data_IF_142944385647
#
_entry.id   IF_142944385647
#
_cell.length_a   1.000
_cell.length_b   1.000
_cell.length_c   1.000
_cell.angle_alpha   90.00
_cell.angle_beta   90.00
_cell.angle_gamma   90.00
#
_symmetry.space_group_name_H-M   'P 1'
#
loop_
_entity.id
_entity.type
_entity.pdbx_description
1 polymer ?
#
# COMPACT_ATOMS: atom_id res chain seq x y z
N UNK A 1 -12.64 -16.71 -13.36
CA UNK A 1 -12.19 -16.71 -12.66
C UNK A 1 -10.87 -17.63 -12.91
N UNK A 2 -11.33 -19.15 -13.16
CA UNK A 2 -9.99 -20.00 -13.20
C UNK A 2 -9.09 -19.72 -14.82
N UNK A 3 -9.89 -19.42 -15.46
CA UNK A 3 -8.95 -19.05 -16.88
C UNK A 3 -7.79 -17.98 -16.69
N UNK A 4 -8.34 -17.20 -15.56
CA UNK A 4 -6.90 -16.14 -15.11
C UNK A 4 -5.95 -16.74 -14.14
N UNK A 5 -6.24 -17.40 -13.24
CA UNK A 5 -5.73 -18.33 -12.57
C UNK A 5 -4.56 -19.36 -13.21
N UNK A 6 -5.08 -19.72 -13.86
CA UNK A 6 -4.35 -20.73 -15.04
C UNK A 6 -3.44 -20.30 -15.64
N UNK A 7 -3.71 -18.55 -15.83
CA UNK A 7 -3.07 -18.03 -17.40
C UNK A 7 -1.72 -17.40 -16.58
N UNK A 8 -1.86 -16.30 -15.35
CA UNK A 8 -1.25 -15.50 -14.73
C UNK A 8 -0.53 -16.25 -13.83
N UNK A 9 -0.83 -17.32 -13.08
CA UNK A 9 0.05 -17.68 -11.66
C UNK A 9 0.75 -18.93 -12.35
N UNK A 10 1.83 -19.56 -12.35
CA UNK A 10 2.16 -20.41 -12.39
C UNK A 10 2.38 -21.16 -14.03
N UNK A 11 1.80 -20.50 -14.88
CA UNK A 11 0.99 -21.08 -15.91
C UNK A 11 1.68 -22.74 -16.14
N UNK A 12 2.76 -23.10 -16.46
CA UNK A 12 3.15 -24.17 -16.48
C UNK A 12 3.05 -25.05 -15.17
N UNK A 13 2.27 -24.99 -14.01
CA UNK A 13 1.62 -25.56 -12.82
C UNK A 13 0.52 -26.67 -13.32
N UNK A 14 -0.38 -25.62 -13.70
CA UNK A 14 -2.17 -26.15 -14.11
C UNK A 14 -1.80 -27.50 -14.85
N UNK A 15 -2.64 -28.34 -14.56
CA UNK A 15 -2.85 -29.95 -15.42
C UNK A 15 -3.59 -29.36 -16.84
N UNK A 16 -4.23 -28.01 -16.67
CA UNK A 16 -4.74 -27.47 -17.44
C UNK A 16 -4.56 -26.80 -18.57
N UNK A 17 -2.89 -26.70 -18.38
CA UNK A 17 -1.77 -26.42 -19.30
C UNK A 17 -1.05 -27.00 -19.83
N UNK A 18 -1.05 -28.23 -19.11
CA UNK A 18 0.12 -29.47 -19.70
C UNK A 18 0.98 -29.43 -18.56
N UNK A 19 0.83 -28.95 -17.69
CA UNK A 19 0.92 -29.17 -15.78
C UNK A 19 0.88 -30.11 -15.22
N UNK A 20 1.97 -30.87 -14.38
CA UNK A 20 1.52 -32.34 -13.33
C UNK A 20 1.15 -32.11 -11.76
N UNK A 21 1.35 -30.41 -11.61
CA UNK A 21 1.56 -30.43 -10.03
C UNK A 21 0.83 -29.66 -9.79
N UNK A 22 -0.32 -28.95 -10.52
CA UNK A 22 -1.69 -28.45 -9.90
C UNK A 22 -3.26 -28.61 -10.77
N UNK A 23 -3.58 -28.64 -10.05
CA UNK A 23 -5.38 -28.44 -10.81
C UNK A 23 -6.25 -27.76 -9.72
N UNK A 24 -7.24 -27.21 -10.89
CA UNK A 24 -8.07 -26.48 -10.20
C UNK A 24 -9.98 -27.21 -10.92
N UNK A 25 -11.05 -26.89 -9.91
CA UNK A 25 -12.33 -27.00 -10.54
C UNK A 25 -13.09 -26.08 -9.66
N UNK A 26 -14.07 -26.26 -10.74
CA UNK A 26 -15.46 -25.51 -10.16
C UNK A 26 -16.48 -26.46 -9.56
N UNK A 27 -16.74 -26.28 -8.47
CA UNK A 27 -17.96 -27.34 -7.83
C UNK A 27 -18.64 -26.67 -6.94
N UNK A 28 -19.64 -26.55 -7.33
CA UNK A 28 -21.46 -25.75 -6.59
C UNK A 28 -20.99 -24.38 -6.13
N UNK A 29 -20.06 -23.68 -7.23
CA UNK A 29 -20.09 -21.95 -7.01
C UNK A 29 -18.71 -22.01 -5.94
N UNK A 30 -17.85 -22.70 -5.53
CA UNK A 30 -16.62 -22.99 -5.43
C UNK A 30 -15.90 -23.65 -5.76
N UNK A 31 -13.83 -22.66 -5.87
CA UNK A 31 -13.21 -23.33 -6.32
C UNK A 31 -12.58 -24.56 -5.77
N UNK A 32 -12.05 -25.19 -6.08
CA UNK A 32 -11.23 -26.85 -5.35
C UNK A 32 -10.06 -26.39 -5.98
N UNK A 33 -8.89 -26.10 -5.16
CA UNK A 33 -8.01 -26.77 -5.62
C UNK A 33 -6.87 -27.27 -4.83
N UNK A 34 -6.17 -28.10 -5.78
CA UNK A 34 -4.93 -29.16 -5.64
C UNK A 34 -3.91 -28.37 -5.79
N UNK A 35 -2.95 -28.00 -4.99
CA UNK A 35 -1.60 -27.66 -5.72
C UNK A 35 -0.77 -27.21 -4.29
N UNK A 36 0.18 -27.39 -4.82
CA UNK A 36 1.67 -27.79 -3.25
C UNK A 36 1.32 -25.89 -3.19
N UNK A 37 2.32 -25.78 -1.39
CA UNK A 37 2.22 -24.45 -1.10
C UNK A 37 3.07 -23.22 -1.20
N UNK A 38 3.74 -23.61 -2.11
CA UNK A 38 4.53 -22.60 -2.77
C UNK A 38 3.87 -21.84 -3.92
N UNK A 39 2.84 -22.58 -4.25
CA UNK A 39 1.78 -22.11 -6.02
C UNK A 39 0.53 -20.97 -5.42
N UNK A 40 0.96 -19.69 -6.00
CA UNK A 40 0.00 -18.39 -5.55
C UNK A 40 -1.30 -19.06 -5.84
N UNK A 41 -2.20 -18.92 -5.26
CA UNK A 41 -3.70 -19.15 -5.42
C UNK A 41 -5.09 -17.82 -5.77
N UNK A 42 -3.70 -16.50 -5.34
CA UNK A 42 -4.60 -15.60 -5.34
C UNK A 42 -4.51 -14.47 -6.95
N UNK A 43 -5.20 -14.02 -7.19
CA UNK A 43 -5.38 -13.16 -8.13
C UNK A 43 -4.86 -11.57 -8.39
N UNK A 44 -5.81 -11.21 -6.54
CA UNK A 44 -5.59 -10.00 -6.54
C UNK A 44 -4.88 -9.84 -5.01
N UNK A 45 -3.76 -9.28 -4.92
CA UNK A 45 -2.79 -10.15 -3.63
C UNK A 45 -1.92 -9.07 -3.19
N UNK A 46 -2.21 -7.84 -2.88
CA UNK A 46 -1.18 -6.99 -1.95
C UNK A 46 -2.47 -6.12 -1.09
N UNK A 47 -2.84 -6.40 0.04
CA UNK A 47 -3.39 -5.27 0.88
C UNK A 47 -2.24 -4.98 1.72
N UNK A 48 -1.26 -4.29 0.85
CA UNK A 48 0.04 -3.55 1.25
C UNK A 48 -1.28 -2.31 1.65
N UNK A 49 -1.66 -2.02 2.94
CA UNK A 49 -1.40 -0.74 3.39
C UNK A 49 -0.59 -0.55 4.34
N UNK A 50 0.31 0.90 3.79
CA UNK A 50 1.27 1.45 4.71
C UNK A 50 0.49 1.57 5.60
N UNK A 51 1.47 0.65 6.92
CA UNK A 51 0.88 1.32 8.39
C UNK A 51 1.64 2.57 8.29
N UNK A 52 1.11 3.75 9.17
CA UNK A 52 1.61 4.75 9.59
C UNK A 52 2.76 4.16 10.67
N UNK A 53 3.80 4.63 10.87
CA UNK A 53 4.39 4.51 12.07
C UNK A 53 3.98 5.37 13.15
N UNK A 54 4.23 4.62 14.26
CA UNK A 54 3.66 5.15 15.57
C UNK A 54 4.07 6.72 15.89
N UNK A 55 2.65 7.78 15.55
CA UNK A 55 3.14 9.11 15.21
C UNK A 55 2.93 9.62 14.73
N UNK A 56 2.78 9.43 13.55
CA UNK A 56 2.18 9.86 11.84
C UNK A 56 0.94 10.59 11.98
N UNK A 57 0.45 10.83 13.32
CA UNK A 57 -0.96 11.67 13.10
C UNK A 57 -1.10 12.93 12.58
N UNK A 58 -0.05 13.42 12.11
CA UNK A 58 -0.20 14.90 11.45
C UNK A 58 -0.47 14.15 9.87
N UNK A 59 -1.63 14.48 9.58
CA UNK A 59 -1.85 14.96 8.07
C UNK A 59 -1.78 15.84 6.95
N UNK A 60 -0.52 15.68 6.97
CA UNK A 60 0.18 16.74 5.90
C UNK A 60 -0.38 16.33 4.41
N UNK A 61 -0.80 17.38 4.41
CA UNK A 61 -1.59 17.28 2.58
C UNK A 61 -0.60 17.47 1.58
N UNK A 62 -0.20 17.34 1.05
CA UNK A 62 0.60 16.87 -0.40
C UNK A 62 -0.40 18.01 -1.56
N UNK A 63 0.43 19.07 -2.14
CA UNK A 63 -1.10 19.29 -2.93
C UNK A 63 0.73 19.42 -4.13
N UNK A 64 0.27 18.82 -5.43
CA UNK A 64 1.22 18.99 -6.34
C UNK A 64 0.91 19.73 -8.07
N UNK A 65 1.58 20.35 -8.26
CA UNK A 65 0.83 21.33 -9.45
C UNK A 65 2.26 21.61 -10.34
N UNK A 66 2.11 20.97 -11.41
CA UNK A 66 3.10 21.21 -12.22
C UNK A 66 4.69 20.65 -12.05
N UNK A 67 4.94 21.50 -11.25
CA UNK A 67 6.77 22.06 -11.15
C UNK A 67 6.88 21.85 -9.75
N UNK A 68 6.11 22.08 -9.09
CA UNK A 68 6.08 22.85 -7.44
C UNK A 68 5.21 22.12 -6.72
N UNK A 69 5.65 21.78 -5.73
CA UNK A 69 5.36 20.78 -4.55
C UNK A 69 5.04 21.75 -3.00
N UNK A 70 3.50 22.11 -3.35
CA UNK A 70 3.16 22.42 -1.88
C UNK A 70 2.88 21.30 -0.71
N UNK A 71 3.64 22.09 1.02
CA UNK A 71 3.52 20.70 2.02
C UNK A 71 2.59 21.43 2.87
N UNK A 72 0.91 21.30 2.64
CA UNK A 72 0.22 21.98 3.87
C UNK A 72 0.61 21.89 5.67
N UNK A 73 0.95 21.62 6.38
CA UNK A 73 1.03 21.49 7.61
C UNK A 73 0.34 21.62 8.84
N UNK A 74 -0.41 21.20 9.13
CA UNK A 74 -1.47 21.07 10.47
C UNK A 74 -1.29 22.37 11.20
N UNK A 75 -2.09 23.11 11.19
CA UNK A 75 -2.45 24.26 12.41
C UNK A 75 -1.37 23.99 13.77
N UNK A 76 -2.23 22.86 14.71
CA UNK A 76 -1.72 22.12 15.64
C UNK A 76 0.03 22.56 15.49
N UNK A 77 0.93 21.96 14.69
CA UNK A 77 2.15 21.71 14.68
C UNK A 77 2.71 23.30 14.36
N UNK A 78 1.82 23.95 13.34
CA UNK A 78 2.56 25.29 13.21
C UNK A 78 2.44 26.50 14.55
N UNK A 79 1.82 25.97 15.39
CA UNK A 79 1.11 26.46 16.75
C UNK A 79 2.79 26.12 17.43
N UNK A 80 2.49 25.15 17.50
CA UNK A 80 3.84 24.39 18.59
C UNK A 80 5.09 25.23 17.97
N UNK A 81 5.47 25.00 16.86
CA UNK A 81 6.65 25.27 15.95
C UNK A 81 7.08 27.29 16.72
N UNK A 82 5.56 27.63 16.34
CA UNK A 82 5.83 29.11 17.13
C UNK A 82 5.97 29.24 18.40
N UNK A 83 5.44 28.77 19.40
CA UNK A 83 5.87 28.40 20.86
C UNK A 83 7.06 28.00 21.20
N UNK A 84 7.91 27.15 20.48
CA UNK A 84 9.54 26.72 20.54
C UNK A 84 10.08 27.47 20.27
N UNK A 85 10.11 28.34 19.11
CA UNK A 85 11.10 29.59 18.80
C UNK A 85 11.45 30.46 19.96
N UNK A 86 12.71 30.59 19.74
CA UNK A 86 12.71 31.76 20.84
C UNK A 86 12.65 33.31 20.48
N UNK A 87 11.78 33.51 21.35
CA UNK A 87 11.14 34.95 21.24
C UNK A 87 12.53 36.09 21.06
N UNK A 88 12.67 36.42 19.80
CA UNK A 88 13.58 37.45 19.53
C UNK A 88 13.43 38.49 20.53
N UNK A 89 14.86 38.67 21.71
CA UNK A 89 15.08 39.83 22.11
C UNK A 89 14.75 40.88 21.94
N UNK A 90 13.97 41.57 21.78
CA UNK A 90 13.85 43.19 21.17
C UNK A 90 15.04 44.35 21.03
N UNK A 91 15.31 44.42 19.98
CA UNK A 91 16.67 45.34 20.40
C UNK A 91 16.93 46.47 20.79
N UNK A 92 18.12 46.49 21.61
CA UNK A 92 18.36 47.65 22.65
C UNK A 92 18.07 48.92 21.69
N UNK A 93 17.30 49.53 22.40
CA UNK A 93 17.06 50.58 22.34
C UNK A 93 18.00 51.56 22.60
N UNK A 94 17.89 52.73 21.66
CA UNK A 94 19.42 53.14 21.40
C UNK A 94 19.80 54.02 22.58
#
# INVERSE_FOLDING_TARGET
MITLITTFVEPEAWRRNGGEWATIESYRGNLIIRAPDFIQRQLDGYDFRPVPPAGSGGRRTLSYQQSNVFVSVPLSERLREQNAAPRDTPPAAP
#
